data_IF_503420329196
#
_entry.id   IF_503420329196
#
_cell.length_a   1.000
_cell.length_b   1.000
_cell.length_c   1.000
_cell.angle_alpha   90.00
_cell.angle_beta   90.00
_cell.angle_gamma   90.00
#
_symmetry.space_group_name_H-M   'P 1'
#
loop_
_entity.id
_entity.type
_entity.pdbx_description
1 polymer ?
#
# COMPACT_ATOMS: atom_id res chain seq x y z
N UNK A 1 -1.51 23.72 16.96
CA UNK A 1 -2.07 23.18 16.91
C UNK A 1 -1.75 21.78 16.30
N UNK A 2 -2.42 20.88 17.43
CA UNK A 2 -2.09 19.39 17.51
C UNK A 2 -1.80 18.69 16.62
N UNK A 3 -1.12 18.28 15.43
CA UNK A 3 -0.75 17.21 14.20
C UNK A 3 -1.11 15.76 14.56
N UNK A 4 -2.75 15.66 14.68
CA UNK A 4 -3.20 14.48 14.52
C UNK A 4 -2.79 13.54 12.54
N UNK A 5 -2.92 14.56 12.07
CA UNK A 5 -2.43 13.68 10.78
C UNK A 5 -1.21 13.13 10.53
N UNK A 6 -0.25 13.96 10.99
CA UNK A 6 1.35 14.31 10.97
C UNK A 6 1.81 12.66 11.68
N UNK A 7 2.16 11.49 11.03
CA UNK A 7 3.34 10.26 11.38
C UNK A 7 4.61 11.03 11.58
N UNK A 8 4.89 10.21 12.29
CA UNK A 8 6.94 11.01 12.67
C UNK A 8 7.86 10.67 11.38
N UNK A 9 8.72 11.37 10.95
CA UNK A 9 9.26 11.23 9.93
C UNK A 9 9.71 10.11 9.83
N UNK A 10 9.62 9.13 8.12
CA UNK A 10 10.55 7.97 8.73
C UNK A 10 12.03 7.72 8.09
N UNK A 11 12.84 7.51 9.27
CA UNK A 11 13.90 7.67 9.01
C UNK A 11 14.40 7.53 7.59
N UNK A 12 15.77 7.93 7.46
CA UNK A 12 16.23 7.43 5.82
C UNK A 12 15.72 6.55 5.26
N UNK A 13 15.56 5.86 4.35
CA UNK A 13 14.79 4.95 3.81
C UNK A 13 16.31 4.44 2.92
N UNK A 14 16.51 3.56 3.38
CA UNK A 14 18.13 2.88 2.16
C UNK A 14 16.96 2.39 0.79
N UNK A 15 17.91 3.41 -0.13
CA UNK A 15 17.60 3.04 -1.68
C UNK A 15 17.90 2.10 -1.74
N UNK A 16 16.53 0.79 -2.31
CA UNK A 16 17.49 -0.34 -3.02
C UNK A 16 17.45 0.44 -4.80
N UNK A 17 18.08 -0.10 -5.82
CA UNK A 17 18.17 0.28 -6.90
C UNK A 17 17.43 -0.67 -7.52
N UNK A 18 16.82 -0.21 -8.00
CA UNK A 18 15.40 -0.68 -9.09
C UNK A 18 16.36 -1.05 -10.14
N UNK A 19 16.38 -2.22 -11.51
CA UNK A 19 16.58 -2.30 -12.45
C UNK A 19 15.70 -1.49 -13.50
N UNK A 20 16.75 -0.89 -14.78
CA UNK A 20 15.78 -0.01 -15.50
C UNK A 20 15.05 -0.35 -15.74
N UNK A 21 14.00 0.08 -16.17
CA UNK A 21 12.54 -0.13 -17.17
C UNK A 21 12.77 0.60 -18.45
N UNK A 22 12.78 -0.55 -19.26
CA UNK A 22 12.64 0.03 -20.62
C UNK A 22 11.77 1.25 -21.22
N UNK A 23 12.56 2.11 -21.62
CA UNK A 23 11.56 2.98 -21.93
C UNK A 23 10.44 3.05 -22.50
N UNK A 24 9.35 3.02 -21.82
CA UNK A 24 8.00 2.83 -22.71
C UNK A 24 7.21 4.24 -22.50
N UNK A 25 6.79 4.84 -24.10
CA UNK A 25 5.96 6.42 -23.73
C UNK A 25 4.79 5.98 -23.07
N UNK A 26 4.44 4.69 -22.12
CA UNK A 26 3.22 4.99 -20.89
C UNK A 26 4.02 5.17 -19.60
N UNK A 27 5.70 4.95 -19.56
CA UNK A 27 5.93 5.10 -17.92
C UNK A 27 6.61 6.56 -17.58
N UNK A 28 6.01 7.16 -16.70
CA UNK A 28 7.05 8.31 -16.08
C UNK A 28 8.44 7.89 -15.62
N UNK A 29 9.22 8.69 -15.65
CA UNK A 29 10.40 8.56 -15.10
C UNK A 29 10.13 8.78 -13.14
N UNK A 30 10.47 8.12 -12.21
CA UNK A 30 10.82 7.81 -10.81
C UNK A 30 11.14 10.16 -10.54
N UNK A 31 10.35 10.57 -9.46
CA UNK A 31 10.74 12.27 -9.72
C UNK A 31 12.27 11.98 -9.19
N UNK A 32 13.37 12.76 -9.76
CA UNK A 32 14.49 12.24 -8.54
C UNK A 32 14.80 13.20 -7.19
N UNK A 33 15.06 13.40 -6.47
CA UNK A 33 15.70 13.43 -5.05
C UNK A 33 14.38 13.35 -3.59
N UNK A 34 13.37 12.70 -4.46
CA UNK A 34 12.11 12.24 -3.67
C UNK A 34 12.26 11.06 -3.14
N UNK A 35 12.02 10.47 -2.15
CA UNK A 35 12.31 8.75 -1.47
C UNK A 35 10.87 8.37 -1.79
N UNK A 36 11.08 6.76 -2.90
CA UNK A 36 9.74 6.19 -2.72
C UNK A 36 8.86 5.76 -1.15
N UNK A 37 7.98 6.05 -1.09
CA UNK A 37 7.26 6.10 0.24
C UNK A 37 6.56 3.83 0.32
N UNK A 38 6.67 4.15 -1.06
CA UNK A 38 6.04 2.33 -1.25
C UNK A 38 6.81 2.29 -2.64
N UNK A 39 7.36 0.96 -2.21
CA UNK A 39 7.99 0.42 -3.48
C UNK A 39 7.42 -1.33 -3.95
N UNK A 40 7.08 -1.63 -4.91
CA UNK A 40 5.94 -2.78 -5.52
C UNK A 40 7.21 -3.40 -6.30
N UNK A 41 7.58 -4.82 -6.06
CA UNK A 41 8.52 -5.79 -6.66
C UNK A 41 8.07 -6.83 -7.52
N UNK A 42 7.74 -7.17 -8.50
CA UNK A 42 6.96 -8.12 -9.21
C UNK A 42 5.75 -8.62 -8.27
N UNK A 43 4.83 -7.73 -7.86
CA UNK A 43 4.03 -8.17 -6.61
C UNK A 43 2.82 -9.27 -7.92
N UNK A 44 2.39 -10.09 -7.15
CA UNK A 44 1.52 -11.26 -7.95
C UNK A 44 0.63 -11.57 -7.01
N UNK A 45 -0.94 -11.61 -7.80
CA UNK A 45 -1.57 -12.57 -6.98
C UNK A 45 -1.92 -13.65 -7.83
N UNK A 46 -2.39 -14.76 -7.52
CA UNK A 46 -3.22 -15.65 -7.89
C UNK A 46 -4.03 -16.28 -7.15
N UNK A 47 -5.30 -16.85 -7.04
CA UNK A 47 -6.40 -17.14 -6.08
C UNK A 47 -6.27 -18.68 -6.90
N UNK A 48 -6.19 -19.37 -6.03
CA UNK A 48 -5.82 -21.05 -6.24
C UNK A 48 -7.21 -21.70 -6.45
N UNK A 49 -8.07 -21.09 -5.72
CA UNK A 49 -9.34 -21.74 -5.93
C UNK A 49 -10.15 -21.89 -7.57
N UNK A 50 -9.76 -20.65 -8.18
CA UNK A 50 -10.65 -19.97 -9.37
C UNK A 50 -9.55 -20.25 -10.26
N UNK A 51 -8.18 -20.94 -10.11
CA UNK A 51 -6.94 -20.46 -10.78
C UNK A 51 -6.92 -19.48 -11.48
N UNK A 52 -7.26 -18.50 -10.94
CA UNK A 52 -7.63 -16.79 -11.32
C UNK A 52 -5.99 -15.86 -11.36
N UNK A 53 -5.46 -15.51 -12.01
CA UNK A 53 -4.30 -14.48 -11.49
C UNK A 53 -5.27 -13.09 -11.75
N UNK A 54 -4.90 -12.45 -10.65
CA UNK A 54 -5.44 -11.25 -10.30
C UNK A 54 -4.60 -9.97 -10.24
N UNK A 55 -3.29 -10.54 -9.85
CA UNK A 55 -2.29 -9.36 -10.03
C UNK A 55 -0.98 -10.19 -10.63
N UNK A 56 -0.36 -9.42 -11.99
CA UNK A 56 0.32 -10.53 -12.43
C UNK A 56 2.13 -9.38 -12.36
N UNK A 57 2.84 -9.62 -11.55
CA UNK A 57 4.31 -8.79 -11.64
C UNK A 57 4.05 -7.25 -11.93
N UNK A 58 3.02 -7.07 -10.44
CA UNK A 58 3.10 -5.15 -10.61
C UNK A 58 4.60 -4.75 -10.16
N UNK A 59 4.79 -3.30 -10.77
CA UNK A 59 6.00 -2.89 -10.25
C UNK A 59 5.55 -1.69 -10.51
N UNK A 60 5.99 -0.91 -9.58
CA UNK A 60 5.25 0.07 -9.13
C UNK A 60 6.19 1.02 -7.79
N UNK A 61 6.27 2.48 -8.34
CA UNK A 61 7.00 3.03 -7.19
C UNK A 61 5.93 4.44 -6.69
N UNK A 62 5.81 4.64 -5.54
CA UNK A 62 4.88 5.65 -5.37
C UNK A 62 5.86 6.87 -4.13
N UNK A 63 5.86 8.08 -4.74
CA UNK A 63 6.91 9.36 -4.20
C UNK A 63 6.30 9.57 -2.98
N UNK A 64 7.15 10.10 -1.70
CA UNK A 64 6.56 10.52 -0.40
C UNK A 64 5.96 12.04 -1.19
N UNK A 65 5.05 12.75 -0.35
CA UNK A 65 4.17 13.81 -0.65
C UNK A 65 3.48 13.71 -2.18
N UNK A 66 3.37 12.92 -2.78
CA UNK A 66 2.76 12.52 -4.46
C UNK A 66 1.41 11.52 -3.80
N UNK A 67 0.43 12.47 -4.52
CA UNK A 67 -0.76 11.52 -4.83
C UNK A 67 -0.84 10.29 -5.79
N UNK A 68 -0.46 9.15 -5.50
CA UNK A 68 -1.14 7.87 -6.71
C UNK A 68 -2.43 7.90 -6.79
N UNK A 69 -2.33 7.76 -8.21
CA UNK A 69 -3.87 6.68 -8.14
C UNK A 69 -3.90 5.29 -9.19
N UNK A 70 -4.39 4.40 -8.61
CA UNK A 70 -4.81 3.38 -9.38
C UNK A 70 -5.91 2.69 -10.18
N UNK A 71 -5.83 3.40 -11.31
CA UNK A 71 -7.37 3.16 -12.27
C UNK A 71 -7.35 2.05 -12.97
N UNK A 72 -8.55 1.87 -13.76
CA UNK A 72 -8.26 0.46 -14.37
C UNK A 72 -9.96 -0.11 -14.32
N UNK A 73 -10.41 -0.85 -15.08
CA UNK A 73 -12.02 -1.29 -15.00
C UNK A 73 -12.54 -2.33 -14.12
N UNK A 74 -13.34 -2.90 -14.05
CA UNK A 74 -13.77 -3.88 -12.54
C UNK A 74 -13.29 -4.95 -12.59
N UNK A 75 -12.34 -5.98 -11.95
CA UNK A 75 -11.43 -6.78 -11.90
C UNK A 75 -10.16 -6.65 -12.25
N UNK A 76 -9.76 -5.45 -12.68
CA UNK A 76 -8.29 -5.57 -12.62
C UNK A 76 -7.26 -5.46 -12.02
N UNK A 77 -7.70 -5.74 -10.84
CA UNK A 77 -6.70 -5.84 -10.03
C UNK A 77 -6.95 -4.89 -8.67
N UNK A 78 -6.93 -3.84 -9.10
CA UNK A 78 -6.97 -2.25 -7.72
C UNK A 78 -7.02 -2.59 -6.50
N UNK A 79 -8.24 -3.57 -6.35
CA UNK A 79 -8.33 -3.64 -4.37
C UNK A 79 -8.03 -5.14 -4.23
N UNK A 80 -7.56 -5.56 -5.09
CA UNK A 80 -6.16 -6.95 -5.25
C UNK A 80 -4.94 -6.28 -4.49
N UNK A 81 -4.47 -5.24 -4.90
CA UNK A 81 -3.33 -4.67 -5.20
C UNK A 81 -3.43 -4.17 -3.52
N UNK A 82 -4.18 -3.72 -3.36
CA UNK A 82 -4.14 -2.78 -1.64
C UNK A 82 -4.51 -3.55 -0.72
N UNK A 83 -5.33 -4.90 -1.09
CA UNK A 83 -5.20 -5.59 -0.08
C UNK A 83 -3.86 -6.12 0.26
N UNK A 84 -2.66 -6.92 -0.62
CA UNK A 84 -1.94 -6.83 -0.05
C UNK A 84 -0.79 -6.05 -0.02
N UNK A 85 -0.79 -4.88 -0.33
CA UNK A 85 -0.26 -3.68 0.37
C UNK A 85 -0.34 -3.04 1.89
N UNK A 86 -1.97 -3.51 2.19
CA UNK A 86 -2.55 -3.57 3.42
C UNK A 86 -2.44 -4.69 4.51
N UNK A 87 -1.81 -5.85 3.88
CA UNK A 87 -2.06 -7.20 4.82
C UNK A 87 -3.15 -7.98 4.74
N UNK A 88 -4.17 -7.87 4.35
CA UNK A 88 -5.42 -8.36 4.38
C UNK A 88 -4.97 -9.47 3.61
N UNK A 89 -4.57 -9.89 2.75
CA UNK A 89 -4.08 -11.56 2.67
C UNK A 89 -2.47 -11.10 1.68
N UNK A 90 -1.56 -12.12 1.89
CA UNK A 90 -0.17 -12.33 1.57
C UNK A 90 -0.42 -12.03 0.10
N UNK A 91 0.77 -11.59 -1.00
CA UNK A 91 1.34 -12.20 -2.31
C UNK A 91 1.38 -13.79 -2.79
N UNK A 92 1.11 -14.11 -3.64
CA UNK A 92 1.28 -15.52 -4.00
C UNK A 92 2.82 -15.44 -4.40
N UNK A 93 3.76 -14.29 -5.14
CA UNK A 93 4.75 -14.03 -5.16
C UNK A 93 5.27 -12.54 -5.18
N UNK A 94 6.72 -12.20 -4.95
CA UNK A 94 6.88 -11.09 -5.18
C UNK A 94 6.69 -9.97 -4.00
N UNK A 95 6.67 -9.01 -3.57
CA UNK A 95 7.33 -8.59 -2.19
C UNK A 95 6.35 -6.60 -2.59
N UNK A 96 6.27 -5.75 -1.45
CA UNK A 96 6.51 -4.59 -1.68
C UNK A 96 6.92 -3.67 -0.30
N UNK A 97 7.62 -2.64 -0.29
CA UNK A 97 8.32 -2.21 0.83
C UNK A 97 7.74 -1.26 1.01
N UNK A 98 7.25 -0.68 2.57
CA UNK A 98 6.18 0.25 2.72
C UNK A 98 7.15 1.07 3.94
N UNK A 99 7.41 2.80 3.59
CA UNK A 99 8.59 3.02 4.30
C UNK A 99 9.67 2.19 4.93
N UNK A 100 10.29 1.31 4.08
CA UNK A 100 11.24 0.48 4.25
C UNK A 100 11.33 -0.55 4.56
N UNK A 101 10.03 -1.19 5.20
CA UNK A 101 9.60 -2.45 5.94
C UNK A 101 8.92 -3.33 4.40
N UNK A 102 9.09 -4.55 4.61
CA UNK A 102 8.78 -5.48 3.53
C UNK A 102 7.33 -6.32 3.97
N UNK A 103 6.51 -6.04 3.58
CA UNK A 103 5.22 -6.22 3.35
C UNK A 103 4.93 -8.16 3.67
N UNK A 104 5.68 -8.83 3.66
CA UNK A 104 5.72 -10.23 3.66
C UNK A 104 6.30 -10.67 5.08
N UNK A 105 7.39 -9.80 5.46
CA UNK A 105 8.34 -10.03 6.31
C UNK A 105 8.63 -9.72 7.88
N UNK A 106 8.14 -8.07 8.00
CA UNK A 106 8.18 -6.60 9.03
C UNK A 106 6.55 -6.11 8.60
N UNK A 107 4.98 -7.15 8.07
CA UNK A 107 3.83 -6.20 8.10
C UNK A 107 3.23 -5.43 9.44
N UNK A 108 4.38 -5.67 10.33
CA UNK A 108 3.85 -5.25 12.11
C UNK A 108 4.60 -3.88 12.01
N UNK A 109 5.52 -3.72 11.28
CA UNK A 109 6.09 -2.29 11.08
C UNK A 109 5.57 -1.44 10.02
N UNK A 110 5.03 -2.20 9.16
CA UNK A 110 4.15 -1.52 7.62
C UNK A 110 2.68 -0.72 8.62
N UNK A 111 2.14 -1.76 9.21
CA UNK A 111 0.81 -1.40 9.84
C UNK A 111 0.62 0.19 10.57
N UNK A 112 1.69 0.38 11.36
CA UNK A 112 2.43 1.58 11.90
C UNK A 112 2.86 2.59 11.39
N UNK A 113 2.74 2.72 10.30
CA UNK A 113 2.86 3.40 9.32
C UNK A 113 1.79 4.04 7.96
N UNK A 114 1.15 2.59 8.14
CA UNK A 114 -0.29 2.66 6.88
C UNK A 114 -1.77 2.91 7.46
N UNK A 115 -2.19 3.52 7.05
CA UNK A 115 -3.88 3.94 7.16
C UNK A 115 -4.37 3.42 5.96
N UNK A 116 -6.04 2.44 6.39
CA UNK A 116 -6.48 1.60 5.03
C UNK A 116 -7.80 2.75 5.39
N UNK A 117 -8.97 3.13 4.45
CA UNK A 117 -10.15 3.48 3.97
C UNK A 117 -10.63 2.25 3.34
N UNK A 118 -11.42 1.66 4.06
CA UNK A 118 -12.52 0.54 3.47
C UNK A 118 -13.28 1.02 2.27
N UNK A 119 -13.53 -0.07 1.41
CA UNK A 119 -14.07 0.35 0.40
C UNK A 119 -15.92 0.54 0.74
N UNK A 120 -16.20 0.33 1.95
CA UNK A 120 -17.73 0.22 2.32
C UNK A 120 -17.20 1.27 3.89
N UNK A 121 -18.24 2.04 3.78
CA UNK A 121 -18.59 2.71 5.46
C UNK A 121 -18.99 1.69 6.46
N UNK A 122 -17.65 1.72 7.76
CA UNK A 122 -18.21 0.76 8.74
C UNK A 122 -19.20 1.57 10.19
N UNK A 123 -19.85 2.00 9.68
CA UNK A 123 -20.67 2.86 10.77
C UNK A 123 -21.55 2.02 11.54
N UNK A 124 -21.70 1.83 12.86
CA UNK A 124 -22.35 1.27 14.21
C UNK A 124 -23.24 2.07 14.49
N UNK A 125 -24.53 2.21 14.04
CA UNK A 125 -25.67 2.59 14.36
C UNK A 125 -26.00 2.98 16.55
N UNK A 126 -25.24 2.79 17.15
CA UNK A 126 -25.41 2.82 18.44
C UNK A 126 -23.80 3.34 18.93
N UNK A 127 -22.91 4.12 18.06
CA UNK A 127 -21.52 4.89 18.51
C UNK A 127 -21.77 6.11 18.55
N UNK A 128 -21.91 6.91 18.58
CA UNK A 128 -20.89 8.09 18.54
C UNK A 128 -19.71 8.36 17.74
N UNK A 129 -19.53 9.73 17.16
CA UNK A 129 -18.66 9.69 15.93
C UNK A 129 -17.28 9.75 17.05
N UNK A 130 -17.23 10.13 17.94
CA UNK A 130 -16.00 10.17 19.47
C UNK A 130 -16.50 8.98 19.54
N UNK A 131 -16.54 8.08 19.46
CA UNK A 131 -16.93 6.60 20.41
C UNK A 131 -16.08 5.98 18.62
N UNK A 132 -16.59 6.00 17.76
CA UNK A 132 -16.35 5.43 16.42
C UNK A 132 -14.58 5.79 16.43
N UNK A 133 -14.37 7.15 16.37
CA UNK A 133 -12.56 7.12 16.25
C UNK A 133 -12.26 6.89 17.47
N UNK A 134 -12.87 6.58 18.70
CA UNK A 134 -11.74 6.15 19.84
C UNK A 134 -11.34 4.45 19.59
N UNK A 135 -12.34 3.87 18.99
CA UNK A 135 -12.52 2.51 18.65
C UNK A 135 -11.69 1.91 17.64
N UNK A 136 -12.05 3.00 16.39
CA UNK A 136 -10.81 2.64 15.37
C UNK A 136 -9.43 3.09 15.70
N UNK A 137 -9.03 3.92 16.43
CA UNK A 137 -7.57 4.33 17.21
C UNK A 137 -7.44 3.17 17.81
N UNK A 138 -8.09 2.25 18.92
CA UNK A 138 -7.33 1.15 19.56
C UNK A 138 -7.65 -0.40 19.03
N UNK A 139 -8.19 -0.29 18.41
CA UNK A 139 -8.42 -1.57 17.02
C UNK A 139 -6.69 -1.73 16.31
N UNK A 140 -6.10 -2.38 16.72
CA UNK A 140 -4.39 -2.64 16.41
C UNK A 140 -4.54 -3.85 15.22
N UNK A 141 -4.56 -3.77 13.91
CA UNK A 141 -4.61 -4.94 13.01
C UNK A 141 -3.54 -4.94 13.01
#
# INVERSE_FOLDING_TARGET
>A
MRSYWLGRSVDEVKEPVAPPIQNSTFFEEDPKGIPAGVQVQGLTKVFSRLNKVAVNKLDLNTCNGQITMLLGHNGAGKTTTMSMLTGLFPPTSGTALVGGHDIVREMDEVRRSLGLCPQHDILFDDLTVAEHITFFSKVRV
#
